data_IF_181881296298
#
_entry.id   IF_181881296298
#
_cell.length_a   1.000
_cell.length_b   1.000
_cell.length_c   1.000
_cell.angle_alpha   90.00
_cell.angle_beta   90.00
_cell.angle_gamma   90.00
#
_symmetry.space_group_name_H-M   'P 1'
#
loop_
_entity.id
_entity.type
_entity.pdbx_description
1 polymer ?
#
# COMPACT_ATOMS: atom_id res chain seq x y z
N UNK A 1 33.96 -31.39 -9.34
CA UNK A 1 32.81 -32.41 -9.11
C UNK A 1 32.84 -32.49 -7.62
N UNK A 2 31.76 -31.72 -6.85
CA UNK A 2 31.35 -32.03 -5.27
C UNK A 2 30.29 -31.45 -5.31
N UNK A 3 29.33 -32.82 -5.57
CA UNK A 3 27.73 -32.65 -4.99
C UNK A 3 27.45 -32.43 -3.34
N UNK A 4 27.31 -31.74 -2.89
CA UNK A 4 26.01 -31.94 -1.59
C UNK A 4 25.03 -31.30 -1.65
N UNK A 5 24.29 -32.47 -1.42
CA UNK A 5 23.10 -32.63 -0.98
C UNK A 5 22.46 -32.68 0.28
N UNK A 6 21.73 -32.04 1.21
CA UNK A 6 20.75 -31.96 2.66
C UNK A 6 19.44 -32.10 2.35
N UNK A 7 19.35 -32.80 2.90
CA UNK A 7 17.40 -33.28 2.94
C UNK A 7 17.10 -32.61 3.95
N UNK A 8 15.58 -32.42 3.26
CA UNK A 8 14.31 -31.83 4.50
C UNK A 8 14.28 -32.12 5.65
N UNK A 9 14.04 -31.24 6.85
CA UNK A 9 12.87 -32.07 7.76
C UNK A 9 11.97 -30.77 8.18
N UNK A 10 10.28 -30.89 7.67
CA UNK A 10 9.22 -29.94 7.86
C UNK A 10 8.88 -30.80 9.25
N UNK A 11 8.58 -30.01 10.12
CA UNK A 11 7.45 -30.19 11.56
C UNK A 11 6.46 -29.56 11.99
N UNK A 12 5.20 -30.74 11.65
CA UNK A 12 4.40 -30.15 11.79
C UNK A 12 3.60 -31.19 13.20
N UNK A 13 2.86 -30.14 14.72
CA UNK A 13 2.60 -31.02 15.69
C UNK A 13 1.16 -31.04 15.60
N UNK A 14 0.35 -32.11 15.79
CA UNK A 14 -0.33 -32.15 15.53
C UNK A 14 -1.12 -32.62 17.62
N UNK A 15 -2.13 -32.13 17.83
CA UNK A 15 -2.50 -31.75 19.40
C UNK A 15 -4.52 -32.71 19.12
N UNK A 16 -4.06 -33.45 19.87
CA UNK A 16 -5.14 -34.95 20.26
C UNK A 16 -6.75 -34.75 20.51
N UNK A 17 -6.88 -35.97 20.33
CA UNK A 17 -8.08 -36.06 20.31
C UNK A 17 -8.46 -36.41 22.12
N UNK A 18 -10.10 -36.10 22.26
CA UNK A 18 -10.65 -36.89 23.51
C UNK A 18 -12.26 -37.41 22.94
N UNK A 19 -12.62 -38.55 23.41
CA UNK A 19 -13.82 -38.95 23.13
C UNK A 19 -14.31 -39.33 24.59
N UNK A 20 -15.89 -39.06 24.44
CA UNK A 20 -16.55 -39.63 25.71
C UNK A 20 -17.98 -39.77 25.03
N UNK A 21 -18.71 -41.11 25.16
CA UNK A 21 -20.25 -41.21 25.14
C UNK A 21 -20.72 -41.36 26.84
N UNK A 22 -22.08 -41.56 25.71
CA UNK A 22 -23.21 -41.85 27.24
C UNK A 22 -24.18 -40.70 26.58
N UNK A 23 -25.40 -41.18 26.22
CA UNK A 23 -26.34 -42.55 27.30
C UNK A 23 -27.32 -42.14 27.51
N UNK A 24 -28.77 -42.21 27.34
CA UNK A 24 -29.73 -42.21 28.07
C UNK A 24 -30.95 -42.20 26.91
N UNK A 25 -32.07 -42.83 27.05
CA UNK A 25 -33.72 -42.98 26.35
C UNK A 25 -34.49 -42.18 27.30
N UNK A 26 -35.53 -41.46 26.50
CA UNK A 26 -37.29 -42.33 26.94
C UNK A 26 -38.03 -41.03 25.91
N UNK A 27 -39.19 -41.88 25.86
CA UNK A 27 -40.25 -40.97 24.87
C UNK A 27 -41.25 -40.62 26.04
N UNK A 28 -41.82 -40.02 25.52
CA UNK A 28 -43.22 -39.51 25.88
C UNK A 28 -44.04 -38.76 24.71
N UNK A 29 -45.58 -38.98 24.43
CA UNK A 29 -46.57 -39.02 23.73
C UNK A 29 -47.51 -38.19 24.24
N UNK A 30 -48.01 -36.95 22.99
CA UNK A 30 -49.51 -36.76 23.18
C UNK A 30 -49.77 -35.93 22.03
N UNK A 31 -51.29 -36.26 21.48
CA UNK A 31 -52.31 -35.76 20.74
C UNK A 31 -52.70 -34.43 20.10
N UNK A 32 -52.80 -34.83 18.75
CA UNK A 32 -53.65 -33.85 17.86
C UNK A 32 -54.89 -32.80 18.51
N UNK A 33 -54.87 -31.76 17.65
CA UNK A 33 -56.60 -31.09 17.27
C UNK A 33 -56.34 -30.84 15.47
N UNK A 34 -57.11 -31.40 14.81
CA UNK A 34 -58.14 -31.03 14.16
C UNK A 34 -58.49 -29.71 13.63
N UNK A 35 -58.09 -29.41 12.04
CA UNK A 35 -59.53 -28.34 11.24
C UNK A 35 -58.56 -28.61 10.21
N UNK A 36 -59.47 -28.90 8.79
CA UNK A 36 -59.15 -29.07 7.51
C UNK A 36 -59.67 -27.57 6.66
N UNK A 37 -59.73 -27.31 5.82
CA UNK A 37 -58.52 -27.74 4.60
C UNK A 37 -58.61 -26.26 3.32
N UNK A 38 -57.85 -26.11 2.43
CA UNK A 38 -57.73 -26.19 1.26
C UNK A 38 -56.37 -25.16 0.55
N UNK A 39 -55.90 -25.41 0.01
CA UNK A 39 -55.08 -24.68 -1.26
C UNK A 39 -53.82 -25.79 -1.20
N UNK A 40 -53.66 -26.35 -2.76
CA UNK A 40 -52.64 -26.98 -3.08
C UNK A 40 -51.26 -26.32 -3.36
N UNK A 41 -50.69 -26.93 -2.14
CA UNK A 41 -49.15 -27.35 -2.69
C UNK A 41 -48.32 -28.17 -2.90
N UNK A 42 -47.83 -29.18 -3.31
CA UNK A 42 -47.18 -30.07 -2.95
C UNK A 42 -45.92 -29.75 -2.82
N UNK A 43 -45.57 -29.92 -1.82
CA UNK A 43 -44.53 -30.14 -1.20
C UNK A 43 -43.92 -31.81 -0.78
N UNK A 44 -43.18 -32.61 -1.88
CA UNK A 44 -42.14 -33.73 -1.35
C UNK A 44 -40.61 -33.50 -0.74
N UNK A 45 -40.82 -33.37 0.25
CA UNK A 45 -39.71 -33.77 0.67
C UNK A 45 -39.37 -35.47 0.79
N UNK A 46 -38.22 -36.04 0.39
CA UNK A 46 -37.72 -36.76 0.83
C UNK A 46 -36.42 -37.35 -0.23
N UNK A 47 -34.99 -37.02 -0.06
CA UNK A 47 -33.76 -38.07 0.42
C UNK A 47 -32.77 -37.26 1.24
N UNK A 48 -32.38 -37.34 2.21
CA UNK A 48 -31.27 -36.67 3.15
C UNK A 48 -30.55 -37.64 2.61
N UNK A 49 -29.59 -37.52 1.40
CA UNK A 49 -28.28 -38.31 1.37
C UNK A 49 -27.16 -37.54 2.00
N UNK A 50 -26.48 -37.76 3.00
CA UNK A 50 -25.44 -36.77 3.44
C UNK A 50 -24.37 -36.82 2.02
N UNK A 51 -23.91 -35.55 2.17
CA UNK A 51 -22.47 -35.37 1.35
C UNK A 51 -21.10 -36.02 2.00
N UNK A 52 -20.44 -36.31 1.19
CA UNK A 52 -19.06 -36.89 1.18
C UNK A 52 -18.43 -35.64 1.77
N UNK A 53 -17.68 -35.88 2.81
CA UNK A 53 -16.77 -34.74 3.44
C UNK A 53 -15.45 -34.36 2.82
N UNK A 54 -16.33 -33.10 2.04
CA UNK A 54 -15.03 -32.58 0.64
C UNK A 54 -14.06 -31.65 1.92
N UNK A 55 -12.73 -31.97 2.06
CA UNK A 55 -12.00 -31.49 2.66
C UNK A 55 -11.27 -30.25 2.17
N UNK A 56 -11.69 -28.87 2.93
CA UNK A 56 -11.32 -27.98 2.33
C UNK A 56 -10.04 -27.76 2.54
N UNK A 57 -8.93 -27.96 1.28
CA UNK A 57 -7.58 -27.57 1.26
C UNK A 57 -7.99 -26.03 1.15
N UNK A 58 -7.49 -25.24 2.31
CA UNK A 58 -6.94 -23.79 2.08
C UNK A 58 -6.24 -23.93 1.40
N UNK A 59 -6.56 -23.62 -0.02
CA UNK A 59 -6.25 -22.53 -1.52
C UNK A 59 -5.76 -21.25 -0.59
N UNK A 60 -4.40 -21.38 -0.13
CA UNK A 60 -3.35 -19.78 0.22
C UNK A 60 -3.35 -19.19 -1.66
N UNK A 61 -4.68 -18.72 -1.60
CA UNK A 61 -4.62 -17.96 -2.87
C UNK A 61 -3.67 -16.92 -2.55
N UNK A 62 -2.74 -16.69 -3.00
CA UNK A 62 -1.50 -15.64 -2.73
C UNK A 62 -2.44 -14.57 -3.81
N UNK A 63 -3.43 -14.13 -3.42
CA UNK A 63 -4.40 -12.58 -3.82
C UNK A 63 -3.15 -11.14 -3.76
N UNK A 64 -2.58 -11.36 -4.61
CA UNK A 64 -2.03 -10.48 -4.93
C UNK A 64 -3.69 -9.61 -5.25
N UNK A 65 -3.61 -8.86 -4.21
CA UNK A 65 -4.49 -7.80 -4.75
C UNK A 65 -4.06 -7.06 -5.39
N UNK A 66 -4.33 -7.05 -6.53
CA UNK A 66 -3.80 -5.86 -7.23
C UNK A 66 -4.88 -4.73 -7.40
N UNK A 67 -4.29 -3.97 -6.51
CA UNK A 67 -5.55 -3.00 -5.86
C UNK A 67 -4.92 -1.79 -7.04
N UNK A 68 -6.54 -1.81 -7.44
CA UNK A 68 -6.73 -0.51 -8.53
C UNK A 68 -5.65 0.71 -8.29
N UNK A 69 -4.89 1.22 -9.41
CA UNK A 69 -4.55 2.36 -9.00
C UNK A 69 -5.21 3.51 -8.38
N UNK A 70 -6.84 3.34 -8.50
CA UNK A 70 -7.53 4.13 -8.21
C UNK A 70 -7.39 4.10 -6.45
N UNK A 71 -7.16 2.82 -6.10
CA UNK A 71 -7.13 2.30 -4.31
C UNK A 71 -6.14 3.29 -3.62
N UNK A 72 -5.17 3.59 -4.21
CA UNK A 72 -3.98 4.90 -3.17
C UNK A 72 -4.81 6.54 -3.55
N UNK A 73 -5.55 6.54 -3.92
CA UNK A 73 -6.13 7.61 -4.22
C UNK A 73 -5.17 9.23 -4.82
N UNK A 74 -4.97 10.24 -4.31
CA UNK A 74 -3.81 11.20 -5.23
C UNK A 74 -2.52 10.57 -4.76
N UNK A 75 -1.86 10.94 -5.56
CA UNK A 75 -0.19 10.59 -5.26
C UNK A 75 0.67 11.67 -6.07
N UNK A 76 1.93 11.86 -6.02
CA UNK A 76 2.85 12.28 -6.23
C UNK A 76 4.52 11.69 -6.27
N UNK A 77 4.90 11.64 -7.63
CA UNK A 77 6.07 11.07 -7.14
C UNK A 77 7.08 12.32 -7.90
N UNK A 78 8.11 12.16 -7.41
CA UNK A 78 8.89 13.76 -7.24
C UNK A 78 10.25 13.16 -7.77
N UNK A 79 10.15 12.75 -8.82
CA UNK A 79 11.66 12.48 -9.56
C UNK A 79 12.89 13.95 -9.75
N UNK A 80 13.87 13.27 -8.93
CA UNK A 80 14.60 14.41 -9.03
C UNK A 80 16.19 14.47 -9.86
N UNK A 81 16.58 14.66 -10.65
CA UNK A 81 17.42 14.63 -11.14
C UNK A 81 18.94 15.12 -10.87
N UNK A 82 19.86 14.48 -10.99
CA UNK A 82 21.43 15.56 -10.16
C UNK A 82 22.33 16.40 -11.34
N UNK A 83 22.27 17.42 -12.10
CA UNK A 83 22.89 17.73 -13.23
C UNK A 83 24.82 18.35 -12.35
N UNK A 84 24.44 18.35 -10.86
CA UNK A 84 25.53 19.19 -10.21
C UNK A 84 26.98 17.83 -10.27
N UNK A 85 27.94 18.84 -9.74
CA UNK A 85 29.29 18.04 -9.91
C UNK A 85 29.36 17.07 -8.39
N UNK A 86 28.64 17.59 -7.50
CA UNK A 86 28.51 16.84 -6.14
C UNK A 86 27.43 16.44 -5.64
N UNK A 87 27.50 15.07 -4.74
CA UNK A 87 26.32 14.52 -4.42
C UNK A 87 25.07 15.31 -4.27
N UNK A 88 23.87 15.54 -4.02
CA UNK A 88 22.60 15.41 -3.69
C UNK A 88 22.40 14.75 -2.55
N UNK A 89 22.11 15.59 -0.79
CA UNK A 89 21.26 15.01 -0.04
C UNK A 89 19.73 15.71 -0.16
N UNK A 90 18.72 14.27 0.51
CA UNK A 90 17.68 15.08 0.97
C UNK A 90 17.57 15.02 2.00
N UNK A 91 16.98 15.79 2.76
CA UNK A 91 16.73 16.23 4.05
C UNK A 91 15.38 16.80 4.63
N UNK A 92 15.04 17.08 6.06
CA UNK A 92 14.18 17.40 6.55
C UNK A 92 12.77 16.67 5.88
N UNK A 93 12.50 15.63 5.47
CA UNK A 93 11.26 14.83 4.74
C UNK A 93 10.24 15.09 5.86
N UNK A 94 9.12 15.83 5.34
CA UNK A 94 8.26 15.85 6.67
C UNK A 94 6.87 15.76 5.32
N UNK A 95 5.87 14.91 6.20
CA UNK A 95 4.32 14.96 6.11
C UNK A 95 2.91 15.76 6.77
N UNK A 96 2.12 16.52 6.24
CA UNK A 96 1.10 17.25 6.18
C UNK A 96 0.45 16.06 7.15
N UNK A 97 0.06 14.88 5.49
CA UNK A 97 -0.83 14.48 5.73
C UNK A 97 -0.71 13.38 4.43
N UNK A 98 -0.67 12.14 4.66
CA UNK A 98 -0.25 10.90 3.62
C UNK A 98 0.89 10.05 4.04
N UNK A 99 1.60 8.96 3.18
CA UNK A 99 2.65 8.63 3.54
C UNK A 99 3.72 8.77 2.61
N UNK A 100 4.72 8.32 2.58
CA UNK A 100 5.85 7.68 2.00
C UNK A 100 5.59 6.23 1.35
N UNK A 101 6.03 6.05 -0.17
CA UNK A 101 6.43 4.51 -0.17
C UNK A 101 7.55 4.74 -0.96
N UNK A 102 8.10 3.00 -1.67
CA UNK A 102 9.46 2.81 -2.26
C UNK A 102 8.72 3.02 -3.49
N UNK A 103 9.38 3.56 -4.36
CA UNK A 103 9.31 3.84 -6.45
C UNK A 103 8.73 2.40 -6.50
N UNK A 104 7.75 2.29 -7.45
CA UNK A 104 6.85 1.25 -8.00
C UNK A 104 6.01 0.26 -7.03
N UNK A 105 6.01 -0.06 -5.79
CA UNK A 105 5.09 0.18 -4.84
C UNK A 105 4.73 0.87 -3.80
N UNK A 106 3.52 0.90 -3.87
CA UNK A 106 2.62 1.37 -2.88
C UNK A 106 2.31 1.40 -1.63
N UNK A 107 2.75 -0.19 -1.51
CA UNK A 107 2.04 -1.01 -0.06
C UNK A 107 3.37 -0.50 0.42
N UNK A 108 4.61 -0.25 0.29
CA UNK A 108 6.16 -0.48 0.55
C UNK A 108 6.21 0.77 1.50
N UNK A 109 5.64 0.81 2.34
CA UNK A 109 5.71 2.42 3.33
C UNK A 109 7.08 2.75 3.88
N UNK A 110 7.35 3.88 3.40
CA UNK A 110 8.82 4.27 4.03
C UNK A 110 8.64 5.10 5.12
N UNK A 111 9.50 5.62 5.80
CA UNK A 111 9.52 6.34 7.18
C UNK A 111 10.10 7.61 6.89
N UNK A 112 9.93 8.88 7.23
CA UNK A 112 10.98 10.18 6.60
C UNK A 112 12.53 9.81 6.81
N UNK A 113 12.76 9.16 8.14
CA UNK A 113 14.07 8.96 8.01
C UNK A 113 14.78 8.07 6.81
N UNK A 114 13.74 7.07 6.07
CA UNK A 114 14.21 6.27 5.25
C UNK A 114 14.59 7.56 3.88
N UNK A 115 13.96 8.55 4.04
CA UNK A 115 13.73 9.51 2.80
C UNK A 115 15.16 10.47 2.98
N UNK A 116 15.36 10.86 4.32
CA UNK A 116 16.55 11.67 4.99
C UNK A 116 17.65 11.28 4.53
N UNK A 117 17.58 9.54 4.81
CA UNK A 117 19.06 8.75 4.45
C UNK A 117 19.24 8.79 2.85
N UNK A 118 18.70 9.14 1.90
CA UNK A 118 18.39 9.40 0.55
C UNK A 118 19.73 10.11 -0.07
N UNK A 119 20.76 10.00 -0.82
CA UNK A 119 21.17 10.25 -1.89
C UNK A 119 21.58 10.21 -3.06
N UNK A 120 21.26 11.32 -3.58
CA UNK A 120 21.48 11.52 -5.51
C UNK A 120 22.76 11.43 -5.64
N UNK A 121 23.38 10.63 -6.63
CA UNK A 121 24.69 10.20 -6.97
C UNK A 121 24.78 11.73 -8.05
N UNK A 122 26.14 12.06 -8.21
CA UNK A 122 26.61 13.43 -9.08
C UNK A 122 26.77 12.79 -10.32
N UNK A 123 26.72 13.83 -11.48
CA UNK A 123 27.12 13.29 -13.16
C UNK A 123 25.69 12.52 -13.16
N UNK A 124 24.15 13.08 -13.40
CA UNK A 124 23.17 12.51 -13.81
C UNK A 124 22.53 11.42 -12.62
N UNK A 125 22.74 11.22 -11.74
CA UNK A 125 21.77 10.16 -10.93
C UNK A 125 20.69 11.04 -10.85
N UNK A 126 19.54 9.81 -10.51
CA UNK A 126 18.16 10.22 -10.26
C UNK A 126 17.79 9.83 -9.08
N UNK A 127 16.81 10.74 -8.54
CA UNK A 127 15.87 9.39 -7.49
C UNK A 127 14.49 9.87 -7.57
N UNK A 128 13.51 9.13 -6.93
CA UNK A 128 12.80 9.58 -6.77
C UNK A 128 11.84 9.49 -5.41
N UNK A 129 11.35 10.76 -4.86
CA UNK A 129 9.91 10.71 -3.52
C UNK A 129 8.99 10.61 -3.92
N UNK A 130 8.41 9.66 -3.74
CA UNK A 130 7.16 8.83 -3.91
C UNK A 130 5.97 9.46 -2.46
N UNK A 131 5.16 9.75 -2.61
CA UNK A 131 4.06 9.66 -1.43
C UNK A 131 2.71 9.88 -2.74
N UNK A 132 1.50 9.16 -0.99
CA UNK A 132 0.40 8.70 -1.64
C UNK A 132 -0.33 9.20 -0.75
N UNK A 133 -1.75 9.10 -0.76
CA UNK A 133 -2.54 9.80 0.10
C UNK A 133 -2.45 7.82 1.64
N UNK A 134 -2.86 8.10 2.43
CA UNK A 134 -3.42 7.12 3.46
C UNK A 134 -4.28 6.08 3.02
N UNK A 135 -4.19 4.80 2.63
CA UNK A 135 -5.01 3.53 2.57
C UNK A 135 -6.02 3.73 3.34
N UNK A 136 -7.30 4.05 2.92
CA UNK A 136 -8.48 4.10 3.29
C UNK A 136 -9.16 5.21 4.23
N UNK A 137 -7.88 6.13 3.66
CA UNK A 137 -8.36 7.55 4.08
C UNK A 137 -8.89 8.29 3.08
N UNK A 138 -9.69 9.10 3.08
CA UNK A 138 -10.20 10.48 1.78
C UNK A 138 -8.86 11.64 1.83
N UNK A 139 -8.18 11.42 2.29
CA UNK A 139 -7.53 12.46 2.65
C UNK A 139 -5.78 12.65 1.10
N UNK A 140 -5.50 13.42 1.11
CA UNK A 140 -4.61 13.58 -0.28
C UNK A 140 -3.20 13.03 0.08
N UNK A 141 -2.01 14.06 -0.42
CA UNK A 141 -0.99 13.83 -0.08
C UNK A 141 -0.16 15.40 0.20
N UNK A 142 0.47 15.30 0.97
CA UNK A 142 0.75 17.07 1.44
C UNK A 142 2.31 17.07 2.42
N UNK A 143 3.49 17.32 2.23
CA UNK A 143 4.66 17.57 2.82
C UNK A 143 5.74 18.60 1.99
N UNK A 144 6.96 18.39 2.28
CA UNK A 144 7.82 18.80 2.00
C UNK A 144 9.31 17.90 2.06
N UNK A 145 10.14 18.43 1.37
CA UNK A 145 11.92 17.30 1.60
C UNK A 145 13.10 18.61 1.36
N UNK A 146 13.83 18.97 1.60
CA UNK A 146 15.34 19.47 1.23
C UNK A 146 16.30 19.14 0.42
N UNK A 147 16.50 19.42 -0.48
CA UNK A 147 17.37 19.37 -0.93
C UNK A 147 18.84 20.12 -0.69
N UNK A 148 19.97 19.23 -0.10
CA UNK A 148 21.11 19.98 0.40
C UNK A 148 22.63 19.74 -0.82
N UNK A 149 24.07 20.56 -0.82
CA UNK A 149 24.26 20.48 -1.46
C UNK A 149 25.67 19.86 -0.47
N UNK A 150 25.64 18.20 -0.91
CA UNK A 150 26.80 17.80 0.48
C UNK A 150 28.01 18.05 0.68
N UNK A 151 28.52 18.79 -0.03
CA UNK A 151 29.80 19.80 -0.05
C UNK A 151 29.80 20.78 1.03
N UNK A 152 29.16 22.00 0.63
CA UNK A 152 28.92 23.40 0.67
C UNK A 152 28.00 22.67 2.43
N UNK A 153 26.98 21.96 2.64
CA UNK A 153 26.04 21.76 3.89
C UNK A 153 25.66 22.65 3.71
N UNK A 154 24.76 23.19 2.11
CA UNK A 154 23.68 24.05 2.35
C UNK A 154 22.38 23.73 1.72
N UNK A 155 21.29 24.46 2.60
CA UNK A 155 20.36 24.24 0.93
C UNK A 155 19.87 24.83 0.11
N UNK A 156 19.51 23.78 -0.97
CA UNK A 156 19.53 24.10 -2.25
C UNK A 156 18.02 25.08 -2.33
N UNK A 157 17.53 23.95 -2.24
CA UNK A 157 15.85 24.49 -1.95
C UNK A 157 14.66 23.58 -1.21
N UNK A 158 13.92 23.73 -0.65
CA UNK A 158 13.02 22.91 -0.25
C UNK A 158 11.85 22.93 -1.70
N UNK A 159 11.61 21.43 -1.79
CA UNK A 159 10.28 20.99 -2.33
C UNK A 159 9.05 21.12 -1.65
N UNK A 160 7.77 21.43 -2.08
CA UNK A 160 6.48 21.64 -1.16
C UNK A 160 5.41 20.87 -2.44
N UNK A 161 4.56 20.09 -1.88
CA UNK A 161 3.38 19.99 -2.60
C UNK A 161 1.80 19.95 -1.72
N UNK A 162 0.82 19.85 -2.36
CA UNK A 162 -0.13 19.39 -2.01
C UNK A 162 -0.85 18.91 -3.14
N UNK A 163 -1.91 17.45 -2.58
CA UNK A 163 -2.74 17.10 -3.84
C UNK A 163 -3.74 16.05 -2.99
N UNK A 164 -4.58 17.55 -3.06
CA UNK A 164 -5.75 16.62 -2.14
C UNK A 164 -6.56 15.95 -2.59
N UNK A 165 -7.66 15.47 -1.95
CA UNK A 165 -8.27 14.15 -2.64
C UNK A 165 -9.70 14.43 -2.64
N UNK A 166 -10.16 15.71 -2.07
CA UNK A 166 -11.29 16.56 -2.45
C UNK A 166 -11.23 17.26 -3.37
N UNK A 167 -12.88 16.70 -4.30
CA UNK A 167 -13.37 17.37 -4.92
C UNK A 167 -13.10 19.01 -5.87
N UNK A 168 -12.77 18.84 -6.45
CA UNK A 168 -12.78 20.98 -6.79
C UNK A 168 -11.42 21.30 -6.27
N UNK A 169 -10.56 20.38 -5.64
CA UNK A 169 -9.80 21.44 -4.82
C UNK A 169 -8.40 20.87 -5.59
N UNK A 170 -7.46 22.03 -6.15
CA UNK A 170 -6.41 22.25 -7.00
C UNK A 170 -4.74 21.33 -6.31
N UNK A 171 -4.36 20.88 -6.97
CA UNK A 171 -2.49 20.23 -6.78
C UNK A 171 -1.99 21.37 -7.00
N UNK A 172 -0.71 21.61 -5.47
CA UNK A 172 0.27 22.60 -5.93
C UNK A 172 1.22 21.91 -5.38
N UNK A 173 2.29 22.17 -6.51
CA UNK A 173 3.75 21.86 -6.18
C UNK A 173 4.43 23.65 -6.68
N UNK A 174 5.41 23.89 -5.31
CA UNK A 174 6.07 24.88 -5.04
C UNK A 174 7.61 24.78 -4.73
N UNK A 175 8.18 25.36 -5.00
CA UNK A 175 10.09 25.44 -4.53
C UNK A 175 10.09 26.49 -3.52
N UNK A 176 10.38 26.74 -2.56
CA UNK A 176 10.77 27.84 -1.36
C UNK A 176 12.08 27.25 -0.98
N UNK A 177 12.62 28.23 -0.20
CA UNK A 177 13.83 28.48 0.30
C UNK A 177 14.89 28.60 -0.56
N UNK A 178 14.80 28.89 -2.02
CA UNK A 178 15.72 28.77 -2.92
C UNK A 178 17.28 29.48 -3.14
N UNK A 179 18.17 29.06 -3.11
CA UNK A 179 19.69 29.57 -2.79
C UNK A 179 19.62 29.90 -4.42
N UNK A 180 19.79 30.78 -4.86
CA UNK A 180 19.94 31.93 -6.33
C UNK A 180 21.41 31.45 -6.69
N UNK A 181 22.41 30.67 -6.23
CA UNK A 181 23.40 29.81 -6.93
C UNK A 181 23.10 28.55 -7.54
N UNK A 182 21.77 28.25 -7.49
CA UNK A 182 21.87 26.69 -7.93
C UNK A 182 20.75 27.12 -8.65
N UNK A 183 20.61 26.52 -9.90
CA UNK A 183 19.50 26.19 -11.03
C UNK A 183 18.97 24.77 -10.52
N UNK A 184 17.67 25.34 -10.54
CA UNK A 184 16.51 24.29 -10.13
C UNK A 184 15.15 24.47 -11.23
N UNK A 185 14.99 23.86 -11.82
CA UNK A 185 14.24 23.95 -13.33
C UNK A 185 12.97 22.38 -13.08
N UNK A 186 11.95 22.99 -12.62
CA UNK A 186 10.94 22.20 -12.22
C UNK A 186 10.14 22.05 -13.32
N UNK A 187 9.71 20.37 -13.47
CA UNK A 187 8.97 20.60 -14.79
C UNK A 187 7.40 20.87 -14.47
N UNK A 188 6.85 19.96 -15.61
CA UNK A 188 4.76 20.18 -15.98
C UNK A 188 4.28 19.08 -15.06
N UNK A 189 3.28 19.74 -14.33
CA UNK A 189 2.80 18.64 -12.71
C UNK A 189 1.38 19.20 -13.38
N UNK A 190 0.35 18.17 -12.71
CA UNK A 190 -1.39 18.36 -12.84
C UNK A 190 -1.52 19.00 -11.86
N UNK A 191 -2.54 19.84 -12.22
CA UNK A 191 -2.79 20.66 -11.27
C UNK A 191 -4.40 20.45 -10.84
N UNK A 192 -5.02 19.69 -12.05
CA UNK A 192 -6.52 18.96 -11.70
C UNK A 192 -6.18 17.67 -11.79
N UNK A 193 -7.24 16.61 -11.09
CA UNK A 193 -6.87 15.31 -11.22
C UNK A 193 -5.59 14.53 -10.31
N UNK A 194 -5.21 13.55 -10.56
CA UNK A 194 -3.48 12.95 -9.95
C UNK A 194 -2.77 14.32 -10.06
N UNK A 195 -1.99 14.24 -9.12
CA UNK A 195 -0.59 15.01 -9.60
C UNK A 195 0.22 14.18 -10.64
N UNK A 196 0.40 13.46 -10.15
CA UNK A 196 1.53 12.00 -10.91
C UNK A 196 2.76 12.93 -10.93
N UNK A 197 3.78 12.33 -11.86
CA UNK A 197 5.40 12.50 -11.69
C UNK A 197 5.44 13.99 -11.55
N UNK A 198 6.27 14.71 -10.92
CA UNK A 198 7.09 15.50 -11.16
C UNK A 198 8.32 15.85 -11.25
N UNK A 199 8.92 16.20 -12.01
CA UNK A 199 10.37 16.03 -12.22
C UNK A 199 10.98 17.56 -12.28
N UNK A 200 12.41 17.45 -11.11
CA UNK A 200 12.89 18.29 -10.89
C UNK A 200 14.89 18.38 -11.31
N UNK A 201 14.79 19.00 -12.26
CA UNK A 201 16.72 18.92 -12.21
C UNK A 201 16.96 20.17 -11.88
N UNK A 202 18.37 19.98 -11.01
CA UNK A 202 19.51 20.76 -10.59
C UNK A 202 20.28 20.62 -11.11
N UNK A 203 21.33 22.02 -11.37
CA UNK A 203 22.27 22.58 -11.80
C UNK A 203 23.03 23.70 -11.25
N UNK A 204 24.12 23.48 -11.68
CA UNK A 204 25.61 24.17 -11.04
C UNK A 204 25.26 25.40 -11.56
N UNK A 205 24.97 27.23 -11.51
CA UNK A 205 24.70 28.12 -12.29
C UNK A 205 26.13 28.40 -12.70
#
# INVERSE_FOLDING_TARGET
MTQSTFSTLFGIREAHRDRSCGGGDTAARSTVHEVKPLSSIVTVIHKVICPPSYSIKQLRIHRQVDMPADAYGQYVDIKIEDGMKYDLRIENAHLDSGQFYRQGDQGDIMTADDIDDMIIRHNGGIREVCSCGETDSMSGTQGTIDLIDDVKDTRICTLAWSAPMQSGRKNRFSMLNHDPRYKVDIGKWQESGTMGTVNVAIKDE
#
